data_IF_214455343232
#
_entry.id   IF_214455343232
#
_cell.length_a   1.000
_cell.length_b   1.000
_cell.length_c   1.000
_cell.angle_alpha   90.00
_cell.angle_beta   90.00
_cell.angle_gamma   90.00
#
_symmetry.space_group_name_H-M   'P 1'
#
loop_
_entity.id
_entity.type
_entity.pdbx_description
1 polymer ?
#
# COMPACT_ATOMS: atom_id res chain seq x y z
N UNK A 1 10.14 24.68 -9.61
CA UNK A 1 10.27 23.56 -8.29
C UNK A 1 8.84 23.58 -7.53
N UNK A 2 8.63 22.38 -7.72
CA UNK A 2 7.33 21.89 -6.57
C UNK A 2 7.62 21.68 -5.65
N UNK A 3 7.83 22.14 -4.59
CA UNK A 3 8.64 21.70 -3.42
C UNK A 3 8.11 20.41 -2.78
N UNK A 4 8.27 18.76 -2.38
CA UNK A 4 7.85 18.22 -1.93
C UNK A 4 6.58 18.68 -0.78
N UNK A 5 5.62 18.06 -1.06
CA UNK A 5 4.59 18.38 0.28
C UNK A 5 4.36 17.02 1.33
N UNK A 6 5.42 16.66 1.20
CA UNK A 6 5.62 16.12 2.27
C UNK A 6 5.83 16.35 3.56
N UNK A 7 5.03 16.44 4.63
CA UNK A 7 5.22 17.37 6.19
C UNK A 7 6.77 16.52 6.63
N UNK A 8 7.77 17.36 6.82
CA UNK A 8 8.86 16.75 7.99
C UNK A 8 7.91 15.94 8.79
N UNK A 9 8.23 14.69 9.16
CA UNK A 9 8.03 13.53 10.03
C UNK A 9 8.41 14.30 11.50
N UNK A 10 7.56 14.86 12.35
CA UNK A 10 7.70 15.63 13.37
C UNK A 10 7.70 14.18 14.41
N UNK A 11 8.69 14.30 15.44
CA UNK A 11 9.06 13.38 16.51
C UNK A 11 7.77 12.61 17.02
N UNK A 12 6.75 13.59 17.12
CA UNK A 12 5.37 13.10 17.33
C UNK A 12 4.92 12.32 16.55
N UNK A 13 4.90 12.06 15.24
CA UNK A 13 4.23 11.11 14.45
C UNK A 13 5.14 9.48 14.51
N UNK A 14 6.71 9.51 15.15
CA UNK A 14 7.35 8.34 15.38
C UNK A 14 6.58 7.30 16.52
N UNK A 15 6.24 6.24 15.66
CA UNK A 15 5.98 5.27 16.55
C UNK A 15 6.31 4.85 17.77
N UNK A 16 6.27 4.98 19.01
CA UNK A 16 7.05 4.47 20.00
C UNK A 16 7.76 3.47 20.12
N UNK A 17 9.06 3.72 20.18
CA UNK A 17 10.39 2.75 20.60
C UNK A 17 10.06 1.78 21.89
N UNK A 18 9.40 2.56 22.40
CA UNK A 18 9.81 1.25 23.77
C UNK A 18 8.79 0.26 23.67
N UNK A 19 7.53 0.71 22.66
CA UNK A 19 6.46 -0.33 22.43
C UNK A 19 7.44 -1.11 21.52
N UNK A 20 7.82 -0.71 20.43
CA UNK A 20 8.45 -1.89 19.35
C UNK A 20 9.35 -2.81 20.12
N UNK A 21 10.42 -2.19 20.87
CA UNK A 21 11.47 -2.60 21.48
C UNK A 21 10.67 -3.63 22.38
N UNK A 22 9.88 -3.63 23.41
CA UNK A 22 9.09 -4.77 24.52
C UNK A 22 8.53 -5.49 23.40
N UNK A 23 7.86 -5.62 22.38
CA UNK A 23 7.46 -6.40 21.66
C UNK A 23 8.54 -7.25 20.94
N UNK A 24 9.58 -6.44 20.39
CA UNK A 24 10.97 -7.14 19.66
C UNK A 24 11.24 -8.42 20.60
N UNK A 25 11.00 -8.23 21.87
CA UNK A 25 12.00 -8.87 22.99
C UNK A 25 10.61 -10.12 23.54
N UNK A 26 9.34 -9.71 23.33
CA UNK A 26 8.32 -10.67 23.44
C UNK A 26 8.26 -11.66 22.79
N UNK A 27 8.79 -11.41 21.29
CA UNK A 27 8.60 -12.02 19.69
C UNK A 27 10.00 -13.31 20.46
N UNK A 28 11.10 -12.46 20.21
CA UNK A 28 12.53 -13.03 20.92
C UNK A 28 12.32 -14.30 22.01
N UNK A 29 11.39 -13.78 22.59
CA UNK A 29 11.47 -15.04 23.67
C UNK A 29 10.25 -16.24 23.21
N UNK A 30 9.16 -16.12 22.79
CA UNK A 30 8.10 -16.17 22.41
C UNK A 30 8.40 -17.65 21.23
N UNK A 31 9.09 -17.05 20.06
CA UNK A 31 9.56 -17.79 19.42
C UNK A 31 10.76 -18.16 18.83
N UNK A 32 12.05 -17.98 20.20
CA UNK A 32 13.09 -18.72 20.00
C UNK A 32 14.06 -18.56 18.65
N UNK A 33 14.72 -19.90 18.64
CA UNK A 33 15.19 -19.78 17.40
C UNK A 33 14.66 -19.73 15.94
N UNK A 34 13.31 -20.05 15.86
CA UNK A 34 11.93 -19.97 14.91
C UNK A 34 12.46 -18.72 14.14
N UNK A 35 12.95 -17.67 14.57
CA UNK A 35 12.77 -16.05 13.91
C UNK A 35 14.04 -16.65 13.37
N UNK A 36 14.93 -17.13 13.19
CA UNK A 36 16.07 -17.49 12.19
C UNK A 36 15.76 -18.17 11.08
N UNK A 37 14.18 -19.15 10.88
CA UNK A 37 13.96 -20.05 9.81
C UNK A 37 13.50 -19.07 8.67
N UNK A 38 13.58 -19.35 7.28
CA UNK A 38 13.55 -19.15 6.23
C UNK A 38 12.01 -18.95 6.06
N UNK A 39 11.89 -17.24 6.13
CA UNK A 39 10.00 -17.57 5.66
C UNK A 39 9.56 -18.17 4.67
N UNK A 40 8.28 -18.79 4.59
CA UNK A 40 7.38 -18.94 3.48
C UNK A 40 7.88 -17.86 2.28
N UNK A 41 7.47 -17.56 0.98
CA UNK A 41 7.73 -17.52 -0.15
C UNK A 41 6.35 -15.80 -0.46
N UNK A 42 5.34 -16.14 0.58
CA UNK A 42 4.43 -14.78 0.81
C UNK A 42 4.70 -14.45 2.12
N UNK A 43 5.44 -14.39 2.63
CA UNK A 43 5.74 -14.14 4.25
C UNK A 43 5.30 -15.11 5.04
N UNK A 44 4.83 -14.71 6.07
CA UNK A 44 5.06 -15.59 7.71
C UNK A 44 3.50 -15.93 7.51
N UNK A 45 3.11 -17.16 8.18
CA UNK A 45 1.19 -16.86 8.25
C UNK A 45 0.65 -16.28 9.13
N UNK A 46 1.37 -15.68 10.40
CA UNK A 46 0.85 -14.98 11.24
C UNK A 46 1.13 -13.31 11.14
N UNK A 47 1.97 -12.96 9.75
CA UNK A 47 1.74 -11.64 9.36
C UNK A 47 0.55 -11.66 8.85
N UNK A 48 0.37 -12.66 7.90
CA UNK A 48 -0.35 -12.42 6.48
C UNK A 48 -2.40 -12.57 7.64
N UNK A 49 -2.28 -13.02 8.76
CA UNK A 49 -3.51 -13.58 9.09
C UNK A 49 -4.08 -12.18 9.89
N UNK A 50 -2.95 -11.59 10.40
CA UNK A 50 -2.93 -10.27 10.99
C UNK A 50 -3.18 -9.32 10.36
N UNK A 51 -2.63 -9.21 8.63
CA UNK A 51 -3.39 -8.44 8.34
C UNK A 51 -4.76 -8.43 7.72
N UNK A 52 -4.80 -9.51 7.10
CA UNK A 52 -6.76 -9.62 7.14
C UNK A 52 -7.66 -9.55 7.92
N UNK A 53 -7.45 -9.53 9.38
CA UNK A 53 -7.75 -8.71 10.57
C UNK A 53 -7.95 -7.39 10.57
N UNK A 54 -6.72 -6.67 10.62
CA UNK A 54 -6.97 -5.25 10.24
C UNK A 54 -7.09 -4.51 9.12
N UNK A 55 -7.37 -5.01 8.14
CA UNK A 55 -7.60 -4.52 6.67
C UNK A 55 -9.26 -5.10 6.21
N UNK A 56 -9.32 -5.57 7.03
CA UNK A 56 -10.80 -6.18 7.86
C UNK A 56 -11.63 -5.16 8.57
N UNK A 57 -11.14 -4.49 9.18
CA UNK A 57 -11.49 -3.78 10.49
C UNK A 57 -11.10 -2.03 9.57
N UNK A 58 -10.14 -1.60 9.14
CA UNK A 58 -10.00 -0.56 8.58
C UNK A 58 -10.13 0.05 7.39
N UNK A 59 -10.13 -1.09 6.75
CA UNK A 59 -10.60 -0.59 4.77
C UNK A 59 -11.49 -1.64 4.32
N UNK A 60 -12.21 -2.37 4.97
CA UNK A 60 -13.45 -2.83 4.34
C UNK A 60 -13.06 -3.88 3.61
N UNK A 61 -11.90 -4.46 3.72
CA UNK A 61 -11.07 -5.40 2.65
C UNK A 61 -11.31 -6.60 3.54
N UNK A 62 -11.90 -7.46 3.20
CA UNK A 62 -11.92 -8.94 3.69
C UNK A 62 -11.77 -10.35 2.10
N UNK A 63 -10.48 -10.39 3.02
CA UNK A 63 -9.08 -11.35 2.37
C UNK A 63 -9.24 -12.58 2.78
N UNK A 64 -8.40 -13.43 2.19
CA UNK A 64 -7.94 -14.68 2.83
C UNK A 64 -6.43 -14.63 2.93
N UNK A 65 -5.59 -15.01 3.76
CA UNK A 65 -4.17 -14.81 4.08
C UNK A 65 -3.29 -15.74 2.74
N UNK A 66 -3.88 -16.11 1.76
CA UNK A 66 -3.12 -16.69 0.70
C UNK A 66 -3.40 -15.69 -0.63
N UNK A 67 -4.02 -14.41 -0.52
CA UNK A 67 -4.32 -12.82 -1.16
C UNK A 67 -3.30 -12.34 -0.81
N UNK A 68 -2.46 -12.52 0.13
CA UNK A 68 -1.16 -11.80 1.21
C UNK A 68 0.34 -11.89 0.69
N UNK A 69 0.40 -11.09 -0.32
CA UNK A 69 2.01 -11.43 -0.47
C UNK A 69 2.73 -10.00 0.31
N UNK A 70 3.91 -10.75 1.18
CA UNK A 70 4.58 -9.66 1.42
C UNK A 70 6.37 -9.35 0.97
N UNK A 71 6.71 -8.28 0.95
CA UNK A 71 7.60 -8.29 0.93
C UNK A 71 8.60 -6.53 1.32
N UNK A 72 10.15 -6.90 0.86
CA UNK A 72 10.46 -5.85 1.39
C UNK A 72 10.54 -4.04 1.35
N UNK A 73 9.54 -3.32 0.79
CA UNK A 73 8.94 -1.87 0.77
C UNK A 73 8.64 -1.96 -0.46
N UNK A 74 7.55 -0.95 -0.74
CA UNK A 74 6.90 -0.54 -1.83
C UNK A 74 7.62 -0.96 -4.03
N UNK A 75 9.02 -0.26 -3.39
CA UNK A 75 9.83 -0.82 -4.67
C UNK A 75 10.02 -2.31 -5.36
N UNK A 76 10.11 -2.89 -4.70
CA UNK A 76 9.80 -4.74 -4.41
C UNK A 76 8.75 -5.25 -5.18
N UNK A 77 7.40 -4.67 -3.99
CA UNK A 77 5.99 -4.94 -5.01
C UNK A 77 6.23 -4.14 -5.98
N UNK A 78 6.59 -3.44 -6.76
CA UNK A 78 6.45 -2.60 -7.99
C UNK A 78 7.29 -4.05 -9.16
N UNK A 79 8.47 -4.11 -8.63
CA UNK A 79 9.08 -5.38 -9.41
C UNK A 79 8.51 -6.69 -9.63
N UNK A 80 7.76 -7.00 -8.23
CA UNK A 80 6.92 -8.31 -8.69
C UNK A 80 5.94 -8.38 -9.40
N UNK A 81 5.07 -7.08 -9.40
CA UNK A 81 3.67 -6.63 -9.98
C UNK A 81 4.43 -6.85 -11.10
N UNK A 82 5.66 -6.26 -11.88
CA UNK A 82 5.48 -6.34 -13.19
C UNK A 82 6.19 -7.44 -14.16
N UNK A 83 6.87 -8.63 -12.94
CA UNK A 83 6.58 -9.83 -13.07
C UNK A 83 5.47 -10.79 -13.38
N UNK A 84 4.67 -10.59 -12.62
CA UNK A 84 3.14 -10.70 -12.61
C UNK A 84 2.59 -10.31 -13.83
N UNK A 85 2.74 -9.19 -14.83
CA UNK A 85 2.00 -8.36 -15.69
C UNK A 85 2.41 -9.32 -16.79
N UNK A 86 3.52 -9.92 -16.90
CA UNK A 86 4.05 -10.59 -17.95
C UNK A 86 4.40 -10.11 -19.26
N UNK A 87 3.66 -10.44 -20.60
CA UNK A 87 3.55 -9.31 -21.48
C UNK A 87 3.33 -7.98 -22.12
N UNK A 88 2.84 -7.56 -20.60
CA UNK A 88 2.11 -6.18 -20.55
C UNK A 88 3.34 -5.13 -20.41
N UNK A 89 3.65 -4.34 -21.30
CA UNK A 89 4.49 -3.19 -21.39
C UNK A 89 4.48 -1.89 -21.37
N UNK A 90 3.23 -1.56 -21.11
CA UNK A 90 2.52 -0.14 -20.75
C UNK A 90 1.48 -0.11 -19.70
N UNK A 91 2.25 0.38 -18.69
CA UNK A 91 1.26 1.15 -17.54
C UNK A 91 0.91 2.49 -17.57
N UNK A 92 -0.29 3.03 -17.30
CA UNK A 92 -0.69 4.14 -17.39
C UNK A 92 -0.09 4.84 -15.94
N UNK A 93 -0.07 6.07 -15.41
CA UNK A 93 0.54 6.13 -14.09
C UNK A 93 -0.13 8.10 -13.79
N UNK A 94 -0.11 8.39 -12.91
CA UNK A 94 -0.43 9.82 -13.05
C UNK A 94 0.68 10.75 -13.14
N UNK A 95 0.05 12.03 -13.14
CA UNK A 95 1.19 12.94 -13.63
C UNK A 95 0.89 14.52 -12.86
N UNK A 96 1.42 14.71 -11.91
CA UNK A 96 2.42 13.98 -11.42
C UNK A 96 2.41 12.98 -10.95
N UNK A 97 3.42 11.97 -10.42
CA UNK A 97 3.65 11.11 -9.73
C UNK A 97 4.69 11.04 -9.05
N UNK A 98 4.83 9.97 -7.64
CA UNK A 98 6.01 9.65 -7.69
C UNK A 98 6.84 8.91 -8.81
N UNK A 99 8.19 9.57 -8.39
CA UNK A 99 9.46 9.44 -9.49
C UNK A 99 10.03 8.12 -9.70
N UNK A 100 9.73 7.47 -8.34
CA UNK A 100 9.97 6.19 -8.33
C UNK A 100 9.54 5.23 -9.02
N UNK A 101 8.22 5.42 -9.41
CA UNK A 101 7.28 4.83 -9.59
C UNK A 101 7.54 4.37 -11.02
N UNK A 102 8.17 5.70 -11.71
CA UNK A 102 8.51 5.30 -13.42
C UNK A 102 9.69 5.02 -13.39
N UNK A 103 10.65 4.81 -12.70
CA UNK A 103 11.97 4.80 -12.56
C UNK A 103 12.05 3.04 -12.30
N UNK A 104 11.34 2.59 -11.69
CA UNK A 104 11.34 0.91 -10.98
C UNK A 104 10.49 0.63 -12.86
N UNK A 105 9.69 1.18 -12.73
CA UNK A 105 9.04 0.39 -14.35
C UNK A 105 9.93 0.28 -15.53
N UNK A 106 10.61 1.87 -15.56
CA UNK A 106 11.57 1.61 -17.10
C UNK A 106 12.89 0.69 -16.36
N UNK A 107 13.05 0.38 -15.75
CA UNK A 107 14.45 -0.37 -14.88
C UNK A 107 13.74 -1.99 -15.77
N UNK A 108 12.80 -2.15 -15.18
CA UNK A 108 12.03 -3.62 -15.92
C UNK A 108 11.79 -3.31 -17.27
N UNK A 109 11.85 -2.24 -18.13
CA UNK A 109 11.52 -2.49 -19.30
C UNK A 109 10.07 -1.97 -19.66
N UNK A 110 9.43 -1.49 -18.62
CA UNK A 110 8.17 -1.18 -18.95
C UNK A 110 7.86 0.17 -19.23
N UNK A 111 7.27 0.62 -19.91
CA UNK A 111 6.75 2.03 -20.75
C UNK A 111 6.01 2.63 -19.96
N UNK A 112 5.66 3.92 -19.41
CA UNK A 112 4.61 4.38 -18.95
C UNK A 112 4.19 5.35 -19.47
N UNK A 113 2.90 5.90 -19.62
CA UNK A 113 1.84 6.51 -20.35
C UNK A 113 1.29 7.77 -19.13
N UNK A 114 2.00 8.98 -19.03
CA UNK A 114 0.93 9.89 -18.17
C UNK A 114 0.03 10.36 -18.41
N UNK A 115 -0.62 10.36 -16.95
CA UNK A 115 -2.32 10.67 -17.10
C UNK A 115 -2.16 11.95 -16.18
N UNK A 116 -2.77 13.07 -16.66
CA UNK A 116 -2.44 14.34 -16.40
C UNK A 116 -3.96 14.37 -14.98
N UNK A 117 -3.39 14.55 -13.89
CA UNK A 117 -4.20 15.12 -12.43
C UNK A 117 -4.99 16.23 -12.22
N UNK A 118 -6.31 16.29 -11.92
CA UNK A 118 -6.77 17.45 -12.00
C UNK A 118 -8.02 17.16 -10.08
N UNK A 119 -8.45 18.24 -10.06
CA UNK A 119 -8.78 18.20 -8.30
C UNK A 119 -9.36 17.08 -7.56
N UNK A 120 -9.94 16.27 -8.64
CA UNK A 120 -11.02 14.94 -8.01
C UNK A 120 -10.14 13.71 -8.73
N UNK A 121 -8.41 13.87 -9.17
CA UNK A 121 -7.94 12.49 -9.33
C UNK A 121 -8.04 12.61 -11.15
N UNK A 122 -7.22 11.59 -11.66
CA UNK A 122 -6.77 11.74 -13.09
C UNK A 122 -7.95 12.63 -14.36
N UNK A 123 -7.71 13.50 -15.29
CA UNK A 123 -8.69 13.70 -15.90
C UNK A 123 -9.67 12.73 -16.65
N UNK A 124 -11.00 12.61 -16.94
CA UNK A 124 -11.65 11.98 -17.49
C UNK A 124 -11.08 11.60 -18.89
N UNK A 125 -10.78 12.83 -19.53
CA UNK A 125 -10.37 12.60 -20.94
C UNK A 125 -8.96 11.92 -20.95
N UNK A 126 -8.07 12.31 -20.03
CA UNK A 126 -6.68 11.44 -20.05
C UNK A 126 -7.03 9.89 -19.74
N UNK A 127 -8.09 9.53 -18.99
CA UNK A 127 -8.45 8.08 -19.12
C UNK A 127 -9.31 7.49 -20.25
N UNK A 128 -10.17 8.22 -21.35
CA UNK A 128 -10.68 7.76 -22.11
C UNK A 128 -9.28 7.31 -23.13
N UNK A 129 -8.34 8.40 -23.23
CA UNK A 129 -7.49 8.25 -24.28
C UNK A 129 -6.46 7.32 -24.43
N UNK A 130 -6.20 7.23 -22.61
CA UNK A 130 -5.08 6.21 -22.62
C UNK A 130 -5.42 4.51 -23.23
N UNK A 131 -4.34 4.11 -23.66
CA UNK A 131 -4.09 3.20 -24.37
C UNK A 131 -3.20 2.38 -23.89
N UNK A 132 -3.36 2.55 -22.46
CA UNK A 132 -2.47 1.21 -21.55
C UNK A 132 -3.53 0.27 -20.57
N UNK A 133 -3.34 -0.38 -20.59
CA UNK A 133 -4.48 -1.53 -19.78
C UNK A 133 -4.17 -1.87 -18.53
N UNK A 134 -3.04 -1.59 -17.78
CA UNK A 134 -2.76 -1.13 -16.57
C UNK A 134 -2.34 0.36 -16.05
N UNK A 135 -3.11 0.41 -15.16
CA UNK A 135 -3.54 1.67 -14.09
C UNK A 135 -2.90 1.54 -13.07
N UNK A 136 -1.74 2.58 -12.90
CA UNK A 136 -1.04 2.57 -11.13
C UNK A 136 -1.51 4.12 -10.75
N UNK A 137 -1.77 3.64 -9.34
CA UNK A 137 -2.93 5.15 -9.13
C UNK A 137 -2.11 4.99 -7.42
N UNK A 138 -1.82 6.40 -7.22
CA UNK A 138 -2.43 6.42 -5.63
C UNK A 138 -3.70 7.58 -5.08
N UNK A 139 -4.67 6.61 -4.74
CA UNK A 139 -6.38 7.44 -4.63
C UNK A 139 -6.18 8.23 -3.24
N UNK A 140 -5.42 8.52 -2.57
CA UNK A 140 -4.98 9.56 -1.60
C UNK A 140 -4.00 9.86 -1.12
N UNK A 141 -3.83 11.52 -1.52
CA UNK A 141 -2.68 11.89 -0.64
C UNK A 141 -1.56 11.62 -2.12
N UNK A 142 -2.08 11.59 -3.38
CA UNK A 142 -1.01 11.53 -4.18
C UNK A 142 -0.08 12.30 -4.07
N UNK A 143 1.33 11.56 -4.01
CA UNK A 143 2.31 12.61 -4.35
C UNK A 143 2.87 12.92 -5.48
N UNK A 144 3.65 14.17 -5.86
CA UNK A 144 3.71 15.16 -4.87
C UNK A 144 2.25 16.35 -5.03
N UNK A 145 1.43 15.41 -5.49
CA UNK A 145 0.24 16.89 -5.51
C UNK A 145 -0.75 17.06 -4.46
N UNK A 146 -0.66 15.81 -3.63
CA UNK A 146 -1.73 15.80 -2.57
C UNK A 146 -2.88 15.37 -2.85
N UNK A 147 -3.29 15.28 -4.35
CA UNK A 147 -4.57 15.23 -4.78
C UNK A 147 -5.00 13.57 -4.26
N UNK A 148 -6.14 14.03 -3.69
CA UNK A 148 -7.62 12.53 -3.45
C UNK A 148 -8.11 12.39 -4.16
N UNK A 149 -8.58 11.29 -5.30
CA UNK A 149 -9.61 10.54 -5.97
C UNK A 149 -10.82 10.54 -5.06
N UNK A 150 -12.03 11.37 -5.80
CA UNK A 150 -13.06 11.52 -4.96
C UNK A 150 -13.90 9.88 -5.31
N UNK A 151 -14.70 9.80 -4.94
CA UNK A 151 -15.41 8.15 -4.59
C UNK A 151 -16.07 8.01 -5.76
N UNK A 152 -16.62 9.45 -6.91
CA UNK A 152 -16.95 8.89 -8.18
C UNK A 152 -15.81 8.84 -9.30
N UNK A 153 -14.53 9.15 -8.98
CA UNK A 153 -13.20 8.88 -9.91
C UNK A 153 -13.08 7.54 -9.31
N UNK A 154 -12.45 7.25 -8.38
CA UNK A 154 -12.58 6.06 -7.65
C UNK A 154 -13.15 4.82 -8.70
N UNK A 155 -14.82 5.07 -8.50
CA UNK A 155 -15.85 4.08 -9.65
C UNK A 155 -15.70 4.46 -10.92
N UNK A 156 -14.82 5.33 -11.25
CA UNK A 156 -14.23 5.42 -12.54
C UNK A 156 -13.46 5.07 -13.32
N UNK A 157 -12.44 4.81 -12.17
CA UNK A 157 -10.83 3.88 -12.70
C UNK A 157 -11.29 2.60 -12.60
N UNK A 158 -12.16 2.08 -11.70
CA UNK A 158 -12.43 0.80 -11.93
C UNK A 158 -13.47 -0.12 -13.22
N UNK A 159 -14.60 1.24 -13.28
CA UNK A 159 -15.09 0.72 -14.67
C UNK A 159 -13.65 0.91 -16.12
N UNK A 160 -13.22 1.91 -15.76
CA UNK A 160 -11.85 2.06 -16.77
C UNK A 160 -11.05 0.76 -17.03
N UNK A 161 -11.15 0.40 -15.68
CA UNK A 161 -10.46 -1.18 -15.98
C UNK A 161 -11.10 -2.56 -16.41
N UNK A 162 -12.23 -2.29 -15.93
CA UNK A 162 -13.06 -3.55 -16.46
C UNK A 162 -13.42 -3.58 -17.66
N UNK A 163 -13.61 -2.15 -18.65
CA UNK A 163 -14.13 -2.13 -19.68
C UNK A 163 -12.99 -2.33 -20.76
N UNK A 164 -11.80 -2.17 -20.22
CA UNK A 164 -10.49 -2.66 -21.11
C UNK A 164 -9.66 -4.84 -20.41
N UNK A 165 -10.27 -5.40 -19.69
CA UNK A 165 -10.02 -6.01 -19.51
C UNK A 165 -8.22 -5.94 -18.67
N UNK A 166 -8.49 -4.69 -18.15
CA UNK A 166 -7.28 -4.21 -17.47
C UNK A 166 -6.51 -4.67 -15.87
N UNK A 167 -5.73 -3.84 -15.55
CA UNK A 167 -5.56 -4.09 -13.82
C UNK A 167 -5.61 -2.57 -13.08
N UNK A 168 -5.80 -2.58 -12.06
CA UNK A 168 -5.30 -1.26 -11.06
C UNK A 168 -4.69 -1.80 -10.20
N UNK A 169 -3.70 -1.11 -10.39
CA UNK A 169 -2.25 -0.90 -8.74
C UNK A 169 -3.15 0.10 -8.04
N UNK A 170 -3.53 -0.16 -7.15
CA UNK A 170 -3.22 0.96 -5.59
C UNK A 170 -2.74 0.80 -5.36
N UNK A 171 -1.71 1.84 -5.05
CA UNK A 171 -0.24 2.19 -3.92
C UNK A 171 -1.08 3.18 -2.41
N UNK A 172 -1.39 2.78 -1.33
CA UNK A 172 -2.38 2.88 -0.40
C UNK A 172 -1.16 3.37 0.51
N UNK A 173 0.23 4.03 0.49
CA UNK A 173 1.00 4.58 1.47
C UNK A 173 0.88 5.73 2.32
N UNK A 174 -0.30 6.31 2.76
CA UNK A 174 -0.39 7.37 3.33
C UNK A 174 -1.75 7.53 4.06
N UNK A 175 -2.91 6.73 3.96
CA UNK A 175 -4.43 6.58 3.62
C UNK A 175 -4.59 6.39 5.50
N UNK A 176 -3.62 5.82 5.92
CA UNK A 176 -3.81 5.78 7.38
C UNK A 176 -3.95 6.61 8.17
N UNK A 177 -2.86 7.83 7.84
CA UNK A 177 -3.10 9.37 8.45
C UNK A 177 -4.18 10.30 8.20
N UNK A 178 -5.43 9.76 7.55
CA UNK A 178 -6.64 10.70 6.99
C UNK A 178 -6.83 11.52 8.27
N UNK A 179 -7.30 12.74 7.91
CA UNK A 179 -7.96 13.48 8.94
C UNK A 179 -9.92 13.20 9.09
N UNK A 180 -10.22 12.29 8.43
CA UNK A 180 -11.04 11.98 8.17
C UNK A 180 -12.07 11.05 9.44
N UNK A 181 -12.98 11.34 10.06
CA UNK A 181 -13.82 10.29 10.96
C UNK A 181 -13.52 9.22 10.87
N UNK A 182 -13.78 8.16 9.48
CA UNK A 182 -13.90 7.07 8.31
C UNK A 182 -12.89 7.21 7.81
N UNK A 183 -12.30 6.29 7.14
CA UNK A 183 -11.28 6.25 6.38
C UNK A 183 -12.38 5.34 5.28
N UNK A 184 -12.26 6.23 4.33
CA UNK A 184 -12.58 6.52 2.63
C UNK A 184 -12.54 4.44 2.16
N UNK A 185 -13.74 4.15 1.58
CA UNK A 185 -13.29 3.22 0.79
C UNK A 185 -12.15 3.38 -0.09
N UNK A 186 -11.52 1.61 -0.53
CA UNK A 186 -10.51 1.61 -1.19
C UNK A 186 -11.32 1.54 -2.42
N UNK A 187 -10.27 1.14 -3.80
CA UNK A 187 -11.03 0.78 -5.01
C UNK A 187 -10.52 -0.77 -4.63
N UNK A 188 -9.90 -1.41 -3.85
CA UNK A 188 -10.23 -2.64 -3.86
C UNK A 188 -11.24 -3.32 -3.10
N UNK A 189 -11.29 -2.40 -1.65
CA UNK A 189 -12.89 -2.79 -1.08
C UNK A 189 -14.03 -2.19 -1.94
N UNK A 190 -13.86 -1.59 -3.22
CA UNK A 190 -15.48 -1.30 -4.04
C UNK A 190 -15.52 -2.26 -5.00
N UNK A 191 -14.19 -3.14 -5.39
CA UNK A 191 -14.76 -4.50 -6.01
C UNK A 191 -13.81 -5.33 -5.67
N UNK A 192 -13.91 -6.03 -5.11
CA UNK A 192 -13.35 -6.86 -4.39
C UNK A 192 -12.86 -7.97 -4.99
N UNK A 193 -13.84 -8.63 -6.05
CA UNK A 193 -13.59 -9.28 -6.52
C UNK A 193 -13.29 -8.83 -8.26
N UNK A 194 -12.99 -7.53 -8.64
CA UNK A 194 -12.46 -6.83 -9.67
C UNK A 194 -11.23 -6.65 -10.14
N UNK A 195 -10.53 -5.80 -10.89
CA UNK A 195 -9.44 -5.80 -11.76
C UNK A 195 -8.37 -5.10 -10.66
N UNK A 196 -8.42 -5.37 -9.34
CA UNK A 196 -7.71 -4.22 -8.71
C UNK A 196 -6.80 -4.88 -7.43
N UNK A 197 -5.30 -4.97 -7.69
CA UNK A 197 -4.17 -5.08 -6.65
C UNK A 197 -4.26 -4.06 -5.76
N UNK A 198 -4.36 -4.13 -4.26
CA UNK A 198 -3.82 -3.08 -3.57
C UNK A 198 -3.02 -3.58 -2.87
N UNK A 199 -2.02 -2.38 -2.38
CA UNK A 199 -0.50 -2.62 -1.70
C UNK A 199 -0.46 -1.07 -0.79
N UNK A 200 0.33 -1.68 0.20
CA UNK A 200 0.31 -0.42 0.81
C UNK A 200 2.05 -0.98 1.91
N UNK A 201 2.57 -0.03 2.60
CA UNK A 201 3.79 -0.30 3.29
C UNK A 201 3.70 0.66 4.65
N UNK A 202 4.73 -0.21 5.66
CA UNK A 202 4.72 -0.03 7.32
C UNK A 202 6.05 1.04 7.06
N UNK A 203 6.71 1.28 6.25
CA UNK A 203 7.72 2.93 6.26
C UNK A 203 7.30 4.09 6.77
N UNK A 204 6.13 4.13 6.34
CA UNK A 204 5.02 5.31 7.13
C UNK A 204 5.06 5.61 7.92
N UNK A 205 3.85 4.46 8.38
CA UNK A 205 3.36 4.13 9.48
C UNK A 205 4.07 3.75 10.77
N UNK A 206 5.27 2.92 10.63
CA UNK A 206 5.78 2.47 11.70
C UNK A 206 7.50 3.70 11.46
N UNK A 207 8.25 3.32 11.06
CA UNK A 207 9.35 4.27 10.35
C UNK A 207 9.75 3.53 9.17
N UNK A 208 10.89 4.98 8.30
CA UNK A 208 11.40 4.75 7.40
C UNK A 208 12.32 3.66 7.23
N UNK A 209 12.97 2.88 8.47
CA UNK A 209 13.39 1.63 8.33
C UNK A 209 13.24 0.28 8.12
N UNK A 210 11.89 0.59 8.96
CA UNK A 210 10.83 -1.03 8.90
C UNK A 210 10.36 -1.04 7.00
N UNK A 211 11.04 -1.58 6.45
CA UNK A 211 11.37 -2.15 5.10
C UNK A 211 10.21 -3.13 4.88
N UNK A 212 8.98 -2.97 5.31
CA UNK A 212 7.93 -4.24 5.22
C UNK A 212 6.70 -3.29 4.22
N UNK A 213 6.36 -4.35 3.28
CA UNK A 213 4.84 -3.87 2.77
C UNK A 213 4.28 -5.14 1.99
N UNK A 214 3.24 -4.73 1.52
CA UNK A 214 2.39 -6.11 1.39
C UNK A 214 1.12 -6.08 0.33
N UNK A 215 0.65 -6.71 -0.58
CA UNK A 215 0.33 -6.95 -1.95
C UNK A 215 -1.15 -7.68 -1.29
N UNK A 216 -2.32 -7.15 -1.41
CA UNK A 216 -3.44 -8.18 -1.62
C UNK A 216 -3.90 -7.85 -2.93
N UNK A 217 -3.86 -9.16 -3.37
CA UNK A 217 -4.53 -9.86 -4.62
C UNK A 217 -5.97 -10.22 -4.63
N UNK A 218 -6.20 -10.09 -6.07
CA UNK A 218 -8.08 -10.36 -6.12
C UNK A 218 -7.50 -11.77 -6.22
N UNK A 219 -8.49 -12.89 -5.68
CA UNK A 219 -8.54 -14.46 -6.22
C UNK A 219 -8.67 -15.03 -7.30
N UNK A 220 -9.45 -14.03 -8.66
CA UNK A 220 -9.11 -14.60 -9.31
C UNK A 220 -7.92 -14.53 -10.01
N UNK A 221 -7.11 -13.77 -9.28
CA UNK A 221 -5.56 -13.33 -9.90
C UNK A 221 -4.30 -13.98 -9.78
N UNK A 222 -4.63 -14.95 -8.10
CA UNK A 222 -3.66 -15.71 -7.50
C UNK A 222 -3.27 -16.62 -8.14
N UNK A 223 -3.07 -17.55 -8.80
CA UNK A 223 -2.73 -18.61 -9.34
C UNK A 223 -1.68 -18.23 -10.53
N UNK A 224 -2.25 -16.86 -11.59
CA UNK A 224 -1.34 -16.29 -12.62
C UNK A 224 -0.19 -16.18 -11.48
N UNK A 225 -0.41 -14.91 -10.75
CA UNK A 225 0.86 -14.42 -9.92
C UNK A 225 1.95 -15.48 -9.05
N UNK A 226 1.14 -16.20 -8.46
CA UNK A 226 1.87 -17.44 -8.25
C UNK A 226 2.79 -18.43 -8.66
N UNK A 227 2.33 -18.58 -10.15
CA UNK A 227 3.04 -19.10 -10.82
C UNK A 227 4.04 -18.10 -11.77
N UNK A 228 4.13 -17.07 -11.69
CA UNK A 228 5.22 -16.03 -12.05
C UNK A 228 6.22 -15.19 -10.78
N UNK A 229 5.67 -15.87 -9.78
CA UNK A 229 6.32 -14.90 -8.80
C UNK A 229 6.63 -15.88 -7.64
N UNK A 230 6.11 -17.07 -7.50
CA UNK A 230 5.75 -18.01 -6.43
C UNK A 230 7.48 -18.33 -5.79
N UNK A 231 8.06 -18.51 -7.03
CA UNK A 231 9.24 -19.29 -6.28
C UNK A 231 10.48 -18.27 -6.15
N UNK A 232 10.14 -16.69 -6.08
CA UNK A 232 10.58 -16.07 -5.30
C UNK A 232 10.52 -15.75 -3.70
N UNK A 233 12.26 -15.86 -3.31
CA UNK A 233 11.61 -15.81 -1.62
C UNK A 233 11.10 -14.34 -0.70
N UNK A 234 10.75 -14.65 0.11
CA UNK A 234 10.31 -13.30 0.69
C UNK A 234 11.64 -13.01 1.22
N UNK A 235 11.65 -11.38 1.11
CA UNK A 235 12.75 -10.96 1.09
C UNK A 235 13.13 -10.06 2.59
N UNK A 236 11.37 -10.25 3.15
CA UNK A 236 11.62 -9.60 4.76
C UNK A 236 12.05 -10.72 5.64
N UNK A 237 12.83 -10.42 6.54
CA UNK A 237 13.27 -11.16 7.57
C UNK A 237 12.03 -11.63 8.69
N UNK A 238 11.98 -13.02 9.03
CA UNK A 238 10.66 -13.36 10.03
C UNK A 238 10.61 -12.49 11.51
N UNK A 239 11.89 -12.44 11.95
CA UNK A 239 11.76 -11.38 13.04
C UNK A 239 10.84 -10.36 13.15
N UNK A 240 11.43 -9.49 11.57
CA UNK A 240 10.17 -8.01 11.67
C UNK A 240 8.72 -8.53 11.07
N UNK A 241 8.62 -9.55 10.20
CA UNK A 241 7.52 -9.79 10.66
C UNK A 241 6.49 -10.52 11.69
N UNK A 242 7.02 -11.28 12.42
CA UNK A 242 6.65 -11.75 13.51
C UNK A 242 6.27 -10.04 14.32
N UNK A 243 7.33 -9.25 14.60
CA UNK A 243 7.25 -8.18 15.57
C UNK A 243 5.94 -7.18 14.70
N UNK A 244 5.94 -7.23 13.90
CA UNK A 244 4.49 -6.85 12.91
C UNK A 244 3.64 -7.17 13.09
N UNK A 245 3.40 -8.44 13.06
CA UNK A 245 2.21 -9.42 13.40
C UNK A 245 1.67 -9.22 15.29
N UNK A 246 2.72 -9.32 15.71
CA UNK A 246 2.31 -9.06 16.86
C UNK A 246 1.83 -7.49 17.36
N UNK A 247 2.45 -6.58 16.97
CA UNK A 247 2.01 -4.99 16.99
C UNK A 247 0.74 -4.78 16.89
N UNK A 248 0.25 -5.56 15.15
CA UNK A 248 -1.10 -5.38 14.67
C UNK A 248 -2.43 -6.48 15.87
N UNK A 249 -1.79 -7.12 15.86
CA UNK A 249 -2.74 -8.27 16.87
C UNK A 249 -2.89 -8.06 17.69
N UNK A 250 -1.89 -7.19 18.69
CA UNK A 250 -2.23 -6.74 20.32
C UNK A 250 -3.13 -5.17 20.08
N UNK A 251 -3.07 -4.57 19.09
CA UNK A 251 -4.13 -3.13 18.44
C UNK A 251 -2.93 -2.05 18.96
N UNK A 252 -1.42 -1.87 19.18
CA UNK A 252 -0.50 -1.17 18.92
C UNK A 252 -0.63 -0.68 18.29
N UNK A 253 -0.17 -1.26 16.62
CA UNK A 253 -0.36 -0.19 15.80
C UNK A 253 -1.54 0.68 15.69
N UNK A 254 -2.32 0.09 15.57
CA UNK A 254 -3.80 0.89 15.50
C UNK A 254 -3.88 2.46 16.44
N UNK A 255 -3.62 1.70 17.95
CA UNK A 255 -3.35 3.02 19.04
C UNK A 255 -2.50 3.95 18.34
N UNK A 256 -1.09 3.77 18.11
CA UNK A 256 -0.26 4.40 17.06
C UNK A 256 -1.29 5.22 16.05
N UNK A 257 -1.69 5.03 14.79
CA UNK A 257 -2.22 5.62 13.92
C UNK A 257 -3.29 6.82 14.48
N UNK A 258 -3.98 5.83 15.63
CA UNK A 258 -4.98 6.70 16.29
C UNK A 258 -4.81 8.15 16.94
N UNK A 259 -3.47 7.80 17.46
CA UNK A 259 -2.96 9.10 18.23
C UNK A 259 -2.21 9.94 17.18
N UNK A 260 -1.96 9.58 16.33
CA UNK A 260 -1.24 10.62 15.16
C UNK A 260 -2.27 11.28 14.60
N UNK A 261 -3.34 10.84 14.29
CA UNK A 261 -4.89 10.90 13.53
C UNK A 261 -5.45 12.32 14.58
N UNK A 262 -5.32 11.99 16.03
CA UNK A 262 -6.17 12.85 16.74
C UNK A 262 -4.69 14.49 16.52
N UNK A 263 -3.46 14.16 16.71
CA UNK A 263 -2.60 15.22 16.78
C UNK A 263 -2.53 15.95 15.64
N UNK A 264 -3.22 15.34 14.54
CA UNK A 264 -3.13 16.03 13.11
C UNK A 264 -4.18 16.92 12.70
N UNK A 265 -5.36 16.52 13.84
CA UNK A 265 -6.79 17.53 13.90
C UNK A 265 -6.51 18.27 14.47
N UNK A 266 -6.51 18.11 15.94
CA UNK A 266 -5.73 19.44 16.80
C UNK A 266 -5.34 20.32 15.92
N UNK A 267 -3.73 20.02 15.57
CA UNK A 267 -3.06 21.22 15.09
C UNK A 267 -3.86 21.95 13.65
N UNK A 268 -4.76 21.10 12.72
CA UNK A 268 -5.33 22.05 12.12
C UNK A 268 -6.30 23.13 12.22
N UNK A 269 -7.14 22.42 13.68
CA UNK A 269 -8.39 23.53 14.33
C UNK A 269 -7.05 24.41 14.78
N UNK A 270 -6.03 24.51 15.30
CA UNK A 270 -5.17 25.70 16.07
C UNK A 270 -4.62 26.14 14.85
N UNK A 271 -4.30 26.10 13.83
CA UNK A 271 -3.88 27.04 12.29
C UNK A 271 -4.99 27.70 11.74
N UNK A 272 -5.99 27.15 12.15
CA UNK A 272 -7.14 27.71 11.42
C UNK A 272 -8.39 28.54 12.31
N UNK A 273 -7.81 28.58 13.53
CA UNK A 273 -8.04 29.85 14.41
C UNK A 273 -6.94 30.70 14.78
N UNK A 274 -5.80 31.19 13.89
CA UNK A 274 -4.41 31.87 14.02
C UNK A 274 -5.17 32.31 12.69
#
# INVERSE_FOLDING_TARGET
EVKPVLPAETDEEVFPFSVYAKTARTVLSKWGEKVLARSPNQGTAELRNALCDYLARSRNIIVSPQQICIGSGAEYLYSLVVQALGRERLVAVEDPCYEKIRQVYRAHGIRTESLRLGDKGILTEELKRAGARVLHVTPFHSYPSGITANASKRREYIRWAEERSGLIIEDDFDSEFTLLSKAEDTLFSLAPHGPVVYMNTFSRTIAPSVRVAYLVLPENRLSRFQERTGFYSCTVPVLDQLILAELISHGDFERHINRVRRRRRRKKETDMSS
#
